data_IF_162817867397
#
_entry.id   IF_162817867397
#
_cell.length_a   1.000
_cell.length_b   1.000
_cell.length_c   1.000
_cell.angle_alpha   90.00
_cell.angle_beta   90.00
_cell.angle_gamma   90.00
#
_symmetry.space_group_name_H-M   'P 1'
#
loop_
_entity.id
_entity.type
_entity.pdbx_description
1 polymer ?
#
# COMPACT_ATOMS: atom_id res chain seq x y z
N UNK A 1 63.67 16.90 41.85
CA UNK A 1 65.02 17.24 41.78
C UNK A 1 65.07 18.66 42.53
N UNK A 2 65.95 18.29 43.29
CA UNK A 2 66.25 19.66 44.03
C UNK A 2 66.65 20.76 43.21
N UNK A 3 66.00 21.73 43.80
CA UNK A 3 65.92 22.86 43.29
C UNK A 3 67.64 23.78 43.06
N UNK A 4 68.16 24.22 42.19
CA UNK A 4 69.58 25.23 42.66
C UNK A 4 69.54 26.15 43.69
N UNK A 5 68.75 26.59 44.05
CA UNK A 5 68.67 27.35 45.26
C UNK A 5 68.98 26.10 46.62
N UNK A 6 67.86 25.20 46.70
CA UNK A 6 68.26 24.28 47.76
C UNK A 6 69.55 23.65 47.74
N UNK A 7 70.06 23.16 46.67
CA UNK A 7 71.83 23.22 46.44
C UNK A 7 72.34 24.33 47.05
N UNK A 8 72.18 25.37 46.75
CA UNK A 8 73.14 26.85 47.40
C UNK A 8 73.09 27.26 48.70
N UNK A 9 71.52 26.81 49.25
CA UNK A 9 71.47 27.17 50.54
C UNK A 9 72.21 25.88 51.30
N UNK A 10 72.08 24.55 51.07
CA UNK A 10 73.17 23.65 51.44
C UNK A 10 74.58 23.81 51.15
N UNK A 11 74.69 24.46 50.72
CA UNK A 11 76.40 24.60 50.65
C UNK A 11 76.64 25.60 51.59
N UNK A 12 75.88 26.57 51.62
CA UNK A 12 75.98 27.94 52.41
C UNK A 12 75.94 27.57 53.84
N UNK A 13 75.35 26.11 54.16
CA UNK A 13 74.57 25.67 55.72
C UNK A 13 76.12 25.01 56.16
N UNK A 14 75.92 24.25 54.93
CA UNK A 14 77.61 23.31 55.26
C UNK A 14 78.91 24.23 55.67
N UNK A 15 79.22 25.64 54.90
CA UNK A 15 79.90 26.47 55.09
C UNK A 15 79.41 26.65 56.16
N UNK A 16 78.71 27.73 57.31
CA UNK A 16 78.45 27.99 58.19
C UNK A 16 78.80 26.94 59.35
N UNK A 17 78.16 25.87 59.30
CA UNK A 17 78.49 24.70 60.34
C UNK A 17 80.01 24.07 60.13
N UNK A 18 80.89 24.06 59.05
CA UNK A 18 82.33 23.65 58.79
C UNK A 18 83.01 24.89 59.45
N UNK A 19 82.39 26.52 60.10
CA UNK A 19 83.51 27.66 60.56
C UNK A 19 83.65 27.03 61.82
N UNK A 20 84.62 27.72 62.50
CA UNK A 20 85.03 27.39 64.06
C UNK A 20 84.60 28.61 65.12
N UNK A 21 83.82 27.81 65.78
CA UNK A 21 83.32 28.89 67.23
C UNK A 21 84.80 29.54 67.48
N UNK A 22 84.25 31.18 68.13
CA UNK A 22 85.72 31.91 68.81
C UNK A 22 86.04 31.56 70.07
N UNK A 23 86.87 31.64 70.31
CA UNK A 23 87.92 31.51 71.68
C UNK A 23 86.85 32.45 72.53
N UNK A 24 86.67 32.12 74.00
CA UNK A 24 85.91 32.74 74.62
C UNK A 24 84.72 33.39 74.28
N UNK A 25 83.53 32.75 73.25
CA UNK A 25 82.05 33.12 72.95
C UNK A 25 81.54 32.03 72.41
N UNK A 26 80.76 30.86 72.52
CA UNK A 26 80.46 30.10 72.59
C UNK A 26 79.13 30.32 71.21
N UNK A 27 78.61 31.43 71.04
CA UNK A 27 77.39 31.79 70.24
C UNK A 27 78.09 32.91 69.14
N UNK A 28 79.29 32.66 69.11
CA UNK A 28 80.10 33.38 67.68
C UNK A 28 80.90 32.75 67.35
N UNK A 29 81.12 32.67 65.87
CA UNK A 29 81.28 31.73 64.50
C UNK A 29 82.28 32.87 64.30
N UNK A 30 83.62 32.54 63.70
CA UNK A 30 84.80 33.23 63.37
C UNK A 30 84.42 32.97 61.24
N UNK A 31 83.78 33.75 60.96
CA UNK A 31 83.75 33.59 59.66
C UNK A 31 84.73 34.33 58.66
N UNK A 32 85.02 33.77 57.57
CA UNK A 32 85.40 34.58 56.42
C UNK A 32 84.59 35.94 56.27
N UNK A 33 84.58 36.87 55.77
CA UNK A 33 83.66 38.16 55.31
C UNK A 33 83.35 37.96 53.94
N UNK A 34 84.59 37.90 53.11
CA UNK A 34 84.31 37.73 51.67
C UNK A 34 83.61 36.89 50.97
N UNK A 35 84.39 35.35 51.62
CA UNK A 35 83.59 33.91 51.29
C UNK A 35 81.67 34.22 51.45
N UNK A 36 81.73 34.63 52.81
CA UNK A 36 80.11 34.78 52.87
C UNK A 36 79.57 35.83 52.68
N UNK A 37 79.90 36.68 51.99
CA UNK A 37 79.76 37.85 51.05
C UNK A 37 79.22 37.46 49.74
N UNK A 38 80.54 37.29 49.13
CA UNK A 38 80.33 36.11 47.95
C UNK A 38 79.36 35.05 47.50
N UNK A 39 78.94 34.10 48.74
CA UNK A 39 78.08 33.25 48.86
C UNK A 39 76.60 34.09 48.97
N UNK A 40 76.72 34.98 49.45
CA UNK A 40 74.90 35.74 49.62
C UNK A 40 74.76 36.44 48.46
N UNK A 41 76.06 37.15 47.53
CA UNK A 41 75.95 37.54 46.28
C UNK A 41 75.16 36.80 45.37
N UNK A 42 75.88 35.27 45.08
CA UNK A 42 75.33 34.37 44.02
C UNK A 42 73.70 34.13 44.53
N UNK A 43 73.84 33.68 45.48
CA UNK A 43 72.41 33.47 46.29
C UNK A 43 71.10 34.70 45.57
N UNK A 44 71.61 35.60 45.89
CA UNK A 44 70.98 36.71 45.22
C UNK A 44 71.04 37.05 44.09
N UNK A 45 72.05 36.66 43.25
CA UNK A 45 71.80 37.03 41.79
C UNK A 45 70.77 35.69 41.19
N UNK A 46 70.71 34.27 41.83
CA UNK A 46 70.20 33.00 40.91
C UNK A 46 68.88 33.19 41.73
N UNK A 47 68.49 33.72 43.18
CA UNK A 47 67.17 33.43 43.44
C UNK A 47 65.99 33.98 42.64
N UNK A 48 66.33 35.02 42.06
CA UNK A 48 65.31 35.75 41.44
C UNK A 48 64.32 35.14 40.04
N UNK A 49 66.14 34.45 39.28
CA UNK A 49 65.58 34.11 37.84
C UNK A 49 65.26 32.39 38.23
N UNK A 50 65.38 31.78 39.06
CA UNK A 50 64.94 30.45 39.45
C UNK A 50 63.62 30.54 39.73
N UNK A 51 62.49 31.87 40.75
CA UNK A 51 61.32 32.28 40.89
C UNK A 51 61.22 32.95 39.73
N UNK A 52 61.54 33.17 38.65
CA UNK A 52 60.88 33.56 37.68
C UNK A 52 60.81 32.45 36.50
N UNK A 53 61.38 31.19 36.83
CA UNK A 53 61.29 30.08 35.86
C UNK A 53 59.81 28.84 36.93
N UNK A 54 60.02 29.10 38.40
CA UNK A 54 58.84 28.67 39.22
C UNK A 54 57.21 29.30 38.66
N UNK A 55 57.55 30.59 38.50
CA UNK A 55 55.92 31.29 38.14
C UNK A 55 55.90 31.65 36.77
N UNK A 56 56.80 31.09 35.79
CA UNK A 56 56.41 30.87 34.37
C UNK A 56 55.77 29.46 34.33
N UNK A 57 56.17 28.30 34.79
CA UNK A 57 55.93 27.19 34.91
C UNK A 57 54.60 26.94 35.77
N UNK A 58 54.26 27.52 36.25
CA UNK A 58 52.31 27.63 36.96
C UNK A 58 51.65 27.97 36.44
N UNK A 59 51.86 29.63 35.62
CA UNK A 59 51.63 30.11 34.84
C UNK A 59 50.92 29.26 33.44
N UNK A 60 51.67 28.32 32.86
CA UNK A 60 51.81 28.08 31.88
C UNK A 60 50.71 26.42 32.21
N UNK A 61 50.98 26.08 33.59
CA UNK A 61 49.93 24.89 33.41
C UNK A 61 48.94 25.43 34.03
N UNK A 62 48.38 26.23 34.79
CA UNK A 62 46.72 27.26 34.70
C UNK A 62 46.36 27.46 33.33
N UNK A 63 47.31 27.85 32.54
CA UNK A 63 46.83 27.79 31.58
C UNK A 63 46.69 26.64 30.16
N UNK A 64 46.97 26.04 30.57
CA UNK A 64 47.30 24.43 29.36
C UNK A 64 45.87 23.65 30.09
N UNK A 65 45.51 23.93 31.70
CA UNK A 65 44.51 22.95 32.55
C UNK A 65 43.24 23.91 32.26
N UNK A 66 43.09 25.64 32.19
CA UNK A 66 42.11 25.94 31.51
C UNK A 66 41.65 25.82 29.87
N UNK A 67 42.72 25.92 29.37
CA UNK A 67 42.27 25.42 27.64
C UNK A 67 41.62 24.06 27.30
N UNK A 68 42.25 23.31 28.77
CA UNK A 68 42.38 21.87 28.26
C UNK A 68 40.48 22.13 29.13
N UNK A 69 40.33 22.68 30.15
CA UNK A 69 38.82 22.72 30.05
C UNK A 69 37.61 23.29 29.16
N UNK A 70 38.22 24.03 28.95
CA UNK A 70 37.49 25.15 27.95
C UNK A 70 36.96 24.19 26.57
N UNK A 71 38.00 23.39 25.97
CA UNK A 71 38.38 22.45 25.12
C UNK A 71 37.05 21.08 25.45
N UNK A 72 37.40 20.81 26.73
CA UNK A 72 36.32 19.68 27.14
C UNK A 72 34.68 20.48 27.30
N UNK A 73 34.44 21.49 27.54
CA UNK A 73 33.57 22.14 27.77
C UNK A 73 33.02 22.43 26.15
N UNK A 74 33.69 22.71 25.27
CA UNK A 74 33.37 22.70 23.88
C UNK A 74 33.15 20.91 23.50
N UNK A 75 33.49 20.15 23.49
CA UNK A 75 33.27 18.78 23.42
C UNK A 75 31.79 18.46 23.73
N UNK A 76 31.71 18.61 25.27
CA UNK A 76 30.45 18.41 25.62
C UNK A 76 29.20 19.28 24.95
N UNK A 77 29.73 20.41 24.85
CA UNK A 77 28.50 21.22 23.82
C UNK A 77 28.18 20.85 22.54
N UNK A 78 29.18 20.58 21.94
CA UNK A 78 28.76 19.95 20.55
C UNK A 78 28.43 18.50 20.57
N UNK A 79 28.68 17.91 21.51
CA UNK A 79 27.62 16.48 21.61
C UNK A 79 26.76 16.70 22.22
N UNK A 80 26.04 17.70 23.63
CA UNK A 80 25.24 18.02 23.30
C UNK A 80 24.40 18.49 22.24
N UNK A 81 24.51 19.05 21.03
CA UNK A 81 23.85 19.11 20.11
C UNK A 81 23.79 18.44 19.18
N UNK A 82 24.87 17.60 19.20
CA UNK A 82 24.66 16.94 17.90
C UNK A 82 23.66 15.49 18.61
N UNK A 83 23.44 15.41 19.51
CA UNK A 83 22.13 14.00 20.80
C UNK A 83 21.10 15.07 20.61
N UNK A 84 20.64 16.47 20.35
CA UNK A 84 19.44 16.89 20.50
C UNK A 84 18.99 16.83 18.81
N UNK A 85 19.92 17.06 17.80
CA UNK A 85 20.08 16.77 16.75
C UNK A 85 19.15 15.30 16.13
N UNK A 86 20.11 14.41 16.47
CA UNK A 86 19.77 13.00 16.50
C UNK A 86 18.29 12.47 17.08
N UNK A 87 18.42 12.90 18.57
CA UNK A 87 16.67 12.70 19.05
C UNK A 87 15.52 13.53 18.32
N UNK A 88 15.73 14.58 17.78
CA UNK A 88 14.80 15.68 17.05
C UNK A 88 14.41 15.05 15.73
N UNK A 89 15.90 14.12 14.50
CA UNK A 89 15.18 13.72 13.54
C UNK A 89 14.77 12.21 13.83
N UNK A 90 14.86 11.30 15.03
CA UNK A 90 13.98 10.31 15.11
C UNK A 90 13.09 10.69 15.52
N UNK A 91 12.63 11.69 16.40
CA UNK A 91 11.63 11.53 16.35
C UNK A 91 10.50 12.12 15.18
N UNK A 92 11.09 13.14 14.21
CA UNK A 92 10.93 13.86 13.09
C UNK A 92 9.95 12.90 12.26
N UNK A 93 11.12 11.67 12.10
CA UNK A 93 11.22 10.15 11.68
C UNK A 93 10.02 8.88 11.69
N UNK A 94 9.90 9.13 13.03
CA UNK A 94 9.02 8.46 13.60
C UNK A 94 7.41 8.68 13.65
N UNK A 95 7.65 10.31 13.52
CA UNK A 95 5.90 10.99 12.92
C UNK A 95 5.58 11.00 12.10
N UNK A 96 6.63 10.87 10.76
CA UNK A 96 6.60 10.78 9.53
C UNK A 96 6.07 8.99 8.99
N UNK A 97 6.50 7.91 9.95
CA UNK A 97 6.06 7.04 9.56
C UNK A 97 4.86 6.62 10.39
N UNK A 98 4.76 6.90 11.24
CA UNK A 98 3.19 7.16 12.18
C UNK A 98 1.81 8.38 11.05
N UNK A 99 2.19 9.05 10.25
CA UNK A 99 1.51 9.91 8.87
C UNK A 99 1.48 8.89 8.05
N UNK A 100 2.57 8.28 7.54
CA UNK A 100 2.30 7.53 6.31
C UNK A 100 1.98 6.43 6.05
N UNK A 101 1.07 5.53 7.73
CA UNK A 101 0.72 4.78 7.81
C UNK A 101 -1.03 4.91 8.11
N UNK A 102 -1.04 6.35 8.68
CA UNK A 102 -2.44 6.86 8.90
C UNK A 102 -2.69 6.99 7.58
N UNK A 103 -1.97 7.67 6.65
CA UNK A 103 -2.52 7.95 4.90
C UNK A 103 -2.84 6.73 4.33
N UNK A 104 -1.65 5.95 3.92
CA UNK A 104 -2.43 4.40 3.95
C UNK A 104 -3.48 3.66 4.49
N UNK A 105 -3.93 3.32 5.85
CA UNK A 105 -4.93 3.04 6.28
C UNK A 105 -6.09 4.06 5.72
N UNK A 106 -6.12 5.38 5.63
CA UNK A 106 -7.18 6.09 5.24
C UNK A 106 -7.69 6.00 4.03
N UNK A 107 -6.47 5.65 2.84
CA UNK A 107 -6.70 5.75 1.41
C UNK A 107 -7.01 4.17 1.57
N UNK A 108 -6.59 3.52 2.03
CA UNK A 108 -7.10 1.86 1.75
C UNK A 108 -8.82 1.57 2.17
N UNK A 109 -9.24 1.97 3.28
CA UNK A 109 -10.23 2.25 3.73
C UNK A 109 -11.10 3.28 2.35
N UNK A 110 -10.70 4.36 2.34
CA UNK A 110 -11.54 5.01 0.78
C UNK A 110 -11.68 4.35 -0.05
N UNK A 111 -10.46 3.17 -0.71
CA UNK A 111 -10.53 2.54 -1.63
C UNK A 111 -11.62 1.45 -1.33
N UNK A 112 -11.94 0.74 -0.81
CA UNK A 112 -12.60 -0.26 -0.06
C UNK A 112 -14.04 0.33 -0.22
N UNK A 113 -14.79 1.57 0.64
CA UNK A 113 -15.72 2.43 0.19
C UNK A 113 -16.29 2.14 -1.21
N UNK A 114 -15.26 2.95 -1.74
CA UNK A 114 -15.49 3.49 -3.62
C UNK A 114 -15.75 2.19 -4.16
N UNK A 115 -15.04 0.64 -4.05
CA UNK A 115 -15.69 -0.41 -4.12
C UNK A 115 -16.66 -1.38 -3.81
N UNK A 116 -17.43 -0.67 -2.60
CA UNK A 116 -18.53 -1.26 -2.11
C UNK A 116 -19.51 -0.37 -2.59
N UNK A 117 -19.18 0.82 -2.57
CA UNK A 117 -20.63 1.56 -3.45
C UNK A 117 -20.29 1.46 -5.13
N UNK A 118 -19.49 1.39 -5.83
CA UNK A 118 -19.39 0.60 -7.02
C UNK A 118 -19.90 -0.32 -7.40
N UNK A 119 -19.77 -1.23 -6.21
CA UNK A 119 -20.81 -2.70 -6.68
C UNK A 119 -22.18 -2.35 -6.63
N UNK A 120 -22.53 -1.74 -4.89
CA UNK A 120 -23.93 -2.03 -4.88
C UNK A 120 -24.59 -0.90 -6.25
N UNK A 121 -24.17 0.27 -6.66
CA UNK A 121 -24.53 0.87 -7.90
C UNK A 121 -24.55 0.20 -9.44
N UNK A 122 -23.56 -0.60 -9.40
CA UNK A 122 -23.47 -1.81 -10.61
C UNK A 122 -24.73 -2.93 -10.19
N UNK A 123 -24.92 -3.20 -9.22
CA UNK A 123 -26.04 -4.05 -8.93
C UNK A 123 -27.53 -3.68 -9.26
N UNK A 124 -27.51 -2.28 -8.32
CA UNK A 124 -29.40 -1.39 -8.71
C UNK A 124 -29.16 -1.05 -10.31
N UNK A 125 -27.96 -0.81 -11.03
CA UNK A 125 -28.47 -0.52 -12.73
C UNK A 125 -28.31 -1.84 -13.10
N UNK A 126 -27.74 -3.24 -12.79
CA UNK A 126 -28.73 -4.55 -12.94
C UNK A 126 -29.38 -4.64 -12.79
N UNK A 127 -30.17 -4.63 -11.73
CA UNK A 127 -31.87 -4.92 -11.45
C UNK A 127 -32.82 -3.86 -12.10
N UNK A 128 -32.58 -2.78 -12.01
CA UNK A 128 -33.05 -1.69 -12.82
C UNK A 128 -33.14 -1.99 -14.46
N UNK A 129 -32.07 -2.44 -14.98
CA UNK A 129 -32.38 -2.89 -16.22
C UNK A 129 -32.75 -4.31 -16.93
N UNK A 130 -32.34 -5.31 -15.94
CA UNK A 130 -33.65 -6.43 -16.13
C UNK A 130 -34.97 -5.96 -15.74
N UNK A 131 -35.45 -5.58 -14.59
CA UNK A 131 -36.81 -4.90 -14.73
C UNK A 131 -37.51 -3.88 -15.88
N UNK A 132 -36.29 -3.28 -16.56
CA UNK A 132 -36.66 -2.73 -17.46
C UNK A 132 -36.91 -3.49 -18.60
N UNK A 133 -36.08 -4.46 -18.83
CA UNK A 133 -36.64 -5.34 -20.34
C UNK A 133 -37.36 -6.38 -19.82
N UNK A 134 -37.99 -7.04 -18.78
CA UNK A 134 -39.01 -7.48 -18.33
C UNK A 134 -40.19 -6.97 -18.38
N UNK A 135 -40.25 -5.23 -18.33
CA UNK A 135 -41.59 -4.79 -19.01
C UNK A 135 -41.81 -4.30 -19.79
N UNK A 136 -40.67 -4.79 -20.70
CA UNK A 136 -40.18 -4.57 -22.37
C UNK A 136 -41.09 -5.55 -23.19
N UNK A 137 -40.37 -6.76 -22.58
CA UNK A 137 -40.56 -7.81 -22.74
C UNK A 137 -42.58 -8.47 -22.37
N UNK A 138 -42.71 -7.89 -21.79
CA UNK A 138 -44.23 -7.89 -21.22
C UNK A 138 -45.51 -6.58 -21.90
N UNK A 139 -44.70 -5.95 -22.36
CA UNK A 139 -45.23 -5.39 -23.20
C UNK A 139 -45.39 -5.88 -24.71
N UNK A 140 -44.07 -6.27 -25.35
CA UNK A 140 -44.18 -7.10 -26.41
C UNK A 140 -44.85 -8.42 -26.75
N UNK A 141 -45.51 -9.07 -25.16
CA UNK A 141 -45.96 -10.52 -25.04
C UNK A 141 -47.92 -9.74 -24.80
N UNK A 142 -48.12 -8.58 -24.38
CA UNK A 142 -49.46 -8.20 -24.47
C UNK A 142 -49.66 -7.80 -25.95
N UNK A 143 -49.08 -7.17 -26.59
CA UNK A 143 -48.96 -6.79 -27.92
C UNK A 143 -49.67 -8.32 -29.08
N UNK A 144 -48.65 -8.62 -29.05
CA UNK A 144 -48.41 -10.18 -29.65
C UNK A 144 -49.44 -11.33 -29.10
N UNK A 145 -50.21 -11.26 -28.17
CA UNK A 145 -51.33 -11.19 -27.54
C UNK A 145 -52.51 -10.92 -28.18
N UNK A 146 -52.94 -9.90 -28.15
CA UNK A 146 -53.85 -9.01 -28.51
C UNK A 146 -53.88 -9.36 -30.44
N UNK A 147 -52.83 -9.53 -31.02
CA UNK A 147 -52.91 -9.29 -32.34
C UNK A 147 -53.40 -11.00 -32.60
N UNK A 148 -52.79 -12.09 -31.89
CA UNK A 148 -53.30 -13.40 -32.13
C UNK A 148 -54.65 -13.27 -32.19
N UNK A 149 -55.89 -12.47 -30.97
CA UNK A 149 -56.59 -12.73 -30.70
C UNK A 149 -57.48 -11.37 -31.82
N UNK A 150 -56.97 -10.81 -32.25
CA UNK A 150 -57.75 -9.72 -32.94
C UNK A 150 -57.28 -10.99 -34.73
N UNK A 151 -56.14 -11.47 -34.88
CA UNK A 151 -56.40 -12.17 -35.99
C UNK A 151 -57.17 -13.43 -36.29
N UNK A 152 -57.69 -14.05 -35.43
CA UNK A 152 -58.58 -14.71 -34.89
C UNK A 152 -60.01 -14.07 -35.27
N UNK A 153 -60.30 -13.27 -34.85
CA UNK A 153 -61.31 -12.67 -34.52
C UNK A 153 -62.06 -12.41 -36.26
N UNK A 154 -60.95 -11.75 -37.00
CA UNK A 154 -60.27 -11.32 -38.13
C UNK A 154 -61.07 -12.74 -39.21
N UNK A 155 -60.41 -13.64 -38.79
CA UNK A 155 -60.27 -14.90 -39.37
C UNK A 155 -62.28 -15.86 -39.64
N UNK A 156 -62.23 -15.65 -38.24
CA UNK A 156 -64.09 -16.29 -37.83
C UNK A 156 -64.99 -15.40 -38.54
N UNK A 157 -64.49 -14.21 -38.55
CA UNK A 157 -65.45 -12.72 -38.93
C UNK A 157 -65.05 -12.89 -40.96
N UNK A 158 -64.47 -13.06 -41.86
CA UNK A 158 -63.80 -13.58 -42.80
C UNK A 158 -65.02 -14.95 -43.15
N UNK A 159 -64.57 -16.15 -42.39
CA UNK A 159 -65.25 -17.79 -42.63
C UNK A 159 -66.60 -17.46 -42.38
N UNK A 160 -67.38 -16.42 -41.90
CA UNK A 160 -68.67 -16.18 -41.96
C UNK A 160 -69.13 -15.19 -42.56
N UNK A 161 -68.36 -14.61 -43.20
CA UNK A 161 -68.57 -13.80 -44.76
C UNK A 161 -68.82 -14.75 -45.91
N UNK A 162 -67.53 -15.69 -45.78
CA UNK A 162 -67.54 -16.57 -47.20
C UNK A 162 -68.32 -17.31 -47.10
N UNK A 163 -69.07 -18.14 -45.75
CA UNK A 163 -70.63 -18.85 -45.75
C UNK A 163 -71.63 -17.91 -45.58
N UNK A 164 -71.67 -16.76 -45.63
CA UNK A 164 -73.06 -16.20 -46.25
C UNK A 164 -72.96 -16.04 -47.48
N UNK A 165 -71.94 -15.89 -48.49
CA UNK A 165 -71.83 -15.37 -50.08
C UNK A 165 -72.07 -17.79 -50.28
N UNK A 166 -71.83 -18.49 -49.55
CA UNK A 166 -71.79 -19.50 -50.28
C UNK A 166 -73.01 -20.22 -50.14
N UNK A 167 -74.03 -19.93 -49.16
CA UNK A 167 -75.57 -19.94 -48.79
C UNK A 167 -76.02 -18.89 -49.65
N UNK A 168 -76.12 -18.17 -50.25
CA UNK A 168 -76.45 -17.32 -51.12
C UNK A 168 -76.26 -18.29 -52.82
N UNK A 169 -75.51 -18.51 -53.08
CA UNK A 169 -74.61 -19.45 -54.40
C UNK A 169 -75.72 -20.45 -54.46
N UNK A 170 -76.08 -21.29 -52.96
CA UNK A 170 -77.14 -22.05 -52.80
C UNK A 170 -78.10 -22.10 -52.67
N UNK A 171 -78.64 -20.60 -52.55
CA UNK A 171 -80.01 -20.23 -52.81
C UNK A 171 -80.80 -20.01 -54.09
N UNK A 172 -79.76 -19.67 -54.84
CA UNK A 172 -79.96 -19.03 -56.36
C UNK A 172 -79.71 -20.65 -56.85
N UNK A 173 -79.19 -21.30 -56.84
CA UNK A 173 -78.82 -22.55 -57.42
C UNK A 173 -79.71 -22.97 -57.09
N UNK A 174 -80.35 -23.55 -56.09
CA UNK A 174 -81.98 -23.83 -55.83
C UNK A 174 -82.99 -23.35 -56.54
N UNK A 175 -82.95 -22.27 -56.42
CA UNK A 175 -84.19 -21.03 -57.62
C UNK A 175 -84.08 -21.51 -58.99
N UNK A 176 -82.91 -21.83 -59.33
CA UNK A 176 -82.50 -22.03 -60.65
C UNK A 176 -82.95 -23.56 -61.50
N UNK A 177 -83.38 -24.54 -60.12
CA UNK A 177 -83.48 -25.87 -60.42
C UNK A 177 -84.72 -25.88 -60.66
N UNK A 178 -85.23 -26.31 -62.46
CA UNK A 178 -86.38 -26.78 -62.60
C UNK A 178 -87.50 -27.35 -62.04
N UNK A 179 -88.51 -26.73 -61.72
CA UNK A 179 -89.70 -27.57 -60.91
C UNK A 179 -90.43 -29.18 -61.43
N UNK A 180 -89.66 -29.74 -61.75
CA UNK A 180 -89.71 -31.00 -62.69
C UNK A 180 -88.48 -32.16 -62.26
N UNK A 181 -87.82 -32.08 -61.23
CA UNK A 181 -86.53 -32.92 -60.92
C UNK A 181 -86.74 -33.39 -59.20
N UNK A 182 -88.02 -33.86 -59.05
CA UNK A 182 -87.91 -34.77 -57.55
C UNK A 182 -88.68 -36.20 -58.53
N UNK A 183 -87.50 -36.95 -57.80
CA UNK A 183 -87.55 -38.37 -57.49
C UNK A 183 -87.12 -38.43 -56.18
N UNK A 184 -88.11 -39.07 -55.25
CA UNK A 184 -87.51 -39.29 -53.89
C UNK A 184 -86.86 -40.49 -54.08
N UNK A 185 -85.38 -41.09 -53.42
CA UNK A 185 -84.99 -42.01 -53.00
C UNK A 185 -84.86 -41.62 -51.39
N UNK A 186 -85.28 -42.11 -50.75
CA UNK A 186 -85.15 -42.15 -49.19
C UNK A 186 -83.76 -43.46 -49.10
N UNK A 187 -82.98 -42.86 -47.90
CA UNK A 187 -82.33 -43.84 -46.70
C UNK A 187 -81.08 -44.44 -47.47
N UNK A 188 -80.05 -44.99 -46.87
CA UNK A 188 -79.59 -45.76 -46.14
C UNK A 188 -77.99 -46.19 -46.89
N UNK A 189 -76.54 -46.14 -45.54
CA UNK A 189 -76.36 -46.82 -45.46
C UNK A 189 -74.60 -46.70 -46.15
N UNK A 190 -73.37 -45.89 -45.81
CA UNK A 190 -72.30 -46.57 -45.69
C UNK A 190 -71.51 -47.53 -46.91
N UNK A 191 -69.87 -46.55 -46.61
CA UNK A 191 -68.90 -47.42 -47.69
C UNK A 191 -68.94 -46.73 -48.86
N UNK A 192 -67.42 -46.56 -49.88
CA UNK A 192 -66.49 -47.23 -49.57
C UNK A 192 -65.46 -45.80 -50.02
N UNK A 193 -64.67 -45.45 -49.98
CA UNK A 193 -63.17 -45.50 -50.05
C UNK A 193 -62.50 -44.61 -51.15
N UNK A 194 -62.32 -43.70 -50.98
CA UNK A 194 -60.80 -43.35 -51.56
C UNK A 194 -60.06 -42.89 -50.98
N UNK A 195 -58.57 -43.99 -50.87
CA UNK A 195 -57.62 -44.30 -49.86
C UNK A 195 -55.98 -44.61 -50.84
N UNK A 196 -55.00 -43.33 -50.87
CA UNK A 196 -54.41 -43.11 -51.10
C UNK A 196 -53.71 -41.92 -50.07
N UNK A 197 -53.72 -42.21 -48.89
CA UNK A 197 -51.71 -42.58 -48.97
C UNK A 197 -51.14 -41.66 -48.62
N UNK A 198 -50.80 -40.71 -47.77
CA UNK A 198 -49.17 -39.86 -47.20
C UNK A 198 -49.40 -40.16 -45.98
N UNK A 199 -48.33 -40.61 -45.61
CA UNK A 199 -47.97 -41.26 -44.00
C UNK A 199 -47.90 -39.90 -42.94
N UNK A 200 -48.06 -39.86 -41.68
CA UNK A 200 -47.77 -39.45 -40.66
C UNK A 200 -46.26 -39.94 -39.95
N UNK A 201 -45.57 -39.07 -40.38
CA UNK A 201 -44.55 -40.10 -39.70
C UNK A 201 -44.38 -39.65 -38.20
N UNK A 202 -45.22 -40.13 -36.87
CA UNK A 202 -45.20 -40.26 -35.60
C UNK A 202 -43.57 -40.40 -35.21
N UNK A 203 -42.62 -39.91 -34.95
CA UNK A 203 -41.34 -40.73 -34.52
C UNK A 203 -41.40 -40.06 -33.28
N UNK A 204 -41.66 -40.64 -32.02
CA UNK A 204 -41.75 -40.94 -31.16
C UNK A 204 -40.57 -41.77 -30.18
N UNK A 205 -39.17 -41.14 -30.21
CA UNK A 205 -37.86 -42.36 -29.83
C UNK A 205 -36.94 -40.81 -28.52
N UNK A 206 -37.35 -41.41 -27.23
CA UNK A 206 -36.93 -40.86 -26.51
C UNK A 206 -35.24 -41.72 -26.51
N UNK A 207 -34.33 -41.11 -26.25
CA UNK A 207 -33.20 -42.07 -25.88
C UNK A 207 -32.46 -40.67 -25.46
N UNK A 208 -32.40 -40.81 -24.26
CA UNK A 208 -30.74 -40.45 -23.02
C UNK A 208 -29.68 -41.24 -23.63
N UNK A 209 -28.28 -40.50 -23.33
CA UNK A 209 -27.41 -41.16 -23.12
C UNK A 209 -26.70 -42.16 -24.16
N UNK A 210 -25.17 -41.41 -24.60
CA UNK A 210 -24.15 -42.08 -24.53
C UNK A 210 -23.13 -41.18 -25.57
N UNK A 211 -22.09 -40.65 -24.91
CA UNK A 211 -20.74 -39.94 -25.22
C UNK A 211 -19.70 -41.00 -25.33
N UNK A 212 -18.98 -40.67 -26.63
CA UNK A 212 -17.64 -41.63 -26.53
C UNK A 212 -17.04 -40.81 -27.62
N UNK A 213 -16.04 -40.81 -27.13
CA UNK A 213 -14.70 -41.07 -27.87
C UNK A 213 -14.55 -41.38 -29.18
N UNK A 214 -13.72 -41.35 -30.58
CA UNK A 214 -12.40 -40.55 -30.27
C UNK A 214 -12.23 -40.17 -31.72
N UNK A 215 -11.27 -39.36 -32.31
CA UNK A 215 -9.88 -38.44 -32.41
C UNK A 215 -9.29 -37.55 -33.36
N UNK A 216 -8.05 -37.13 -32.93
CA UNK A 216 -7.64 -36.01 -34.07
C UNK A 216 -7.79 -35.58 -34.97
N UNK A 217 -6.91 -34.22 -35.34
CA UNK A 217 -5.61 -33.71 -34.70
C UNK A 217 -5.07 -32.90 -35.52
N UNK A 218 -4.69 -31.45 -34.94
CA UNK A 218 -3.93 -30.56 -35.77
C UNK A 218 -3.51 -29.37 -34.68
N UNK A 219 -2.24 -29.12 -34.47
CA UNK A 219 -1.35 -27.97 -34.33
C UNK A 219 -2.05 -26.29 -34.30
N UNK A 220 -1.94 -25.79 -32.89
CA UNK A 220 -1.44 -24.35 -32.57
C UNK A 220 -0.34 -24.41 -31.72
N UNK A 221 0.88 -23.83 -31.97
CA UNK A 221 1.68 -23.31 -30.74
C UNK A 221 1.52 -21.57 -30.42
N UNK A 222 1.06 -21.05 -29.35
CA UNK A 222 0.43 -20.05 -29.45
C UNK A 222 0.68 -19.40 -27.54
N UNK A 223 1.91 -18.87 -27.33
CA UNK A 223 2.26 -18.28 -26.34
C UNK A 223 1.89 -18.60 -25.06
N UNK A 224 3.06 -19.32 -24.31
CA UNK A 224 2.71 -19.68 -22.83
C UNK A 224 3.36 -18.49 -22.22
N UNK A 225 2.88 -17.43 -21.01
CA UNK A 225 3.44 -16.13 -20.46
C UNK A 225 3.87 -16.89 -18.97
N UNK A 226 5.26 -16.89 -18.73
CA UNK A 226 5.64 -17.37 -17.94
C UNK A 226 5.43 -16.66 -16.58
N UNK A 227 5.14 -16.78 -15.52
CA UNK A 227 5.16 -16.53 -14.15
C UNK A 227 6.16 -15.86 -13.09
N UNK A 228 7.59 -15.64 -13.98
CA UNK A 228 8.72 -15.55 -13.00
C UNK A 228 9.09 -14.03 -13.43
N UNK A 229 8.08 -12.83 -12.59
CA UNK A 229 7.98 -11.53 -12.59
C UNK A 229 7.49 -11.17 -11.07
N UNK A 230 7.05 -12.00 -10.32
CA UNK A 230 6.45 -11.89 -8.75
C UNK A 230 7.58 -12.42 -7.75
N UNK A 231 8.56 -12.24 -7.91
CA UNK A 231 9.21 -12.43 -6.22
C UNK A 231 10.60 -11.85 -5.98
N UNK A 232 11.02 -10.51 -5.69
CA UNK A 232 12.59 -10.08 -5.06
C UNK A 232 12.90 -10.86 -3.78
N UNK A 233 14.28 -10.38 -3.92
CA UNK A 233 15.42 -10.53 -3.03
C UNK A 233 16.57 -10.20 -3.68
#
# INVERSE_FOLDING_TARGET
>A
MASKIEDMINELQDFVDGCKNAPFKADSIVVNRDDLESYIEDLRATIPDEIRQYQRIINNQEYILADARKKADAIIKEAEIQTDQLVSEHQIMQQAYARANEVVLVASKEAEQILNKATLEANGIKESAIAYTDNQLKIVQEIMTATMEQTRQKADSYLNQMQGYLDIVVSNRNELAPAEAQPVIAEQVANSTFQEDVPVETVNTDVSSKNSSEKDDSSNKGIDVPDVFFNQD
#
